data_IF_887118499183
#
_entry.id   IF_887118499183
#
_cell.length_a   1.000
_cell.length_b   1.000
_cell.length_c   1.000
_cell.angle_alpha   90.00
_cell.angle_beta   90.00
_cell.angle_gamma   90.00
#
_symmetry.space_group_name_H-M   'P 1'
#
loop_
_entity.id
_entity.type
_entity.pdbx_description
1 polymer ?
#
# COMPACT_ATOMS: atom_id res chain seq x y z
N UNK A 1 17.29 -5.40 -16.49
CA UNK A 1 18.07 -4.74 -15.31
C UNK A 1 18.35 -3.14 -15.19
N UNK A 2 18.85 -2.68 -16.91
CA UNK A 2 19.12 -1.80 -16.65
C UNK A 2 17.91 -0.43 -16.59
N UNK A 3 16.99 -1.39 -18.19
CA UNK A 3 15.66 -0.06 -17.74
C UNK A 3 14.91 -0.01 -16.58
N UNK A 4 14.78 -1.22 -15.89
CA UNK A 4 14.18 -1.52 -14.46
C UNK A 4 14.69 -0.47 -13.91
N UNK A 5 15.96 -0.31 -13.15
CA UNK A 5 16.32 0.47 -12.64
C UNK A 5 16.47 1.78 -13.09
N UNK A 6 16.21 2.77 -14.19
CA UNK A 6 15.94 3.66 -14.82
C UNK A 6 14.80 3.95 -14.38
N UNK A 7 13.51 3.37 -14.51
CA UNK A 7 12.27 3.48 -14.43
C UNK A 7 11.88 3.93 -12.84
N UNK A 8 13.18 2.88 -12.05
CA UNK A 8 12.55 2.52 -10.51
C UNK A 8 13.24 3.85 -9.68
N UNK A 9 14.56 4.63 -10.56
CA UNK A 9 15.42 5.69 -10.49
C UNK A 9 14.32 6.69 -10.36
N UNK A 10 13.78 6.81 -11.31
CA UNK A 10 12.89 8.30 -12.22
C UNK A 10 11.83 8.38 -11.46
N UNK A 11 10.94 7.06 -10.64
CA UNK A 11 9.93 7.13 -10.10
C UNK A 11 10.19 7.62 -8.28
N UNK A 12 11.16 7.40 -8.32
CA UNK A 12 11.32 7.80 -6.78
C UNK A 12 12.74 9.07 -7.08
N UNK A 13 13.42 9.28 -7.68
CA UNK A 13 14.34 10.45 -7.20
C UNK A 13 13.60 11.52 -7.89
N UNK A 14 12.96 11.51 -8.88
CA UNK A 14 12.57 12.92 -9.56
C UNK A 14 11.07 12.42 -9.99
N UNK A 15 10.12 11.74 -8.77
CA UNK A 15 8.86 11.97 -9.37
C UNK A 15 7.87 12.94 -9.47
N UNK A 16 7.07 13.03 -10.46
CA UNK A 16 5.94 13.49 -10.84
C UNK A 16 5.32 13.84 -9.91
N UNK A 17 4.93 14.61 -9.64
CA UNK A 17 3.98 15.18 -8.10
C UNK A 17 2.47 15.44 -8.78
N UNK A 18 1.82 15.54 -8.16
CA UNK A 18 2.16 14.63 -6.35
C UNK A 18 2.15 13.40 -5.99
N UNK A 19 3.57 12.59 -5.80
CA UNK A 19 3.29 10.88 -5.53
C UNK A 19 3.04 10.70 -4.44
N UNK A 20 1.76 9.49 -4.75
CA UNK A 20 1.22 8.90 -3.56
C UNK A 20 2.21 7.30 -3.26
N UNK A 21 1.85 6.80 -2.30
CA UNK A 21 2.29 5.47 -2.13
C UNK A 21 0.82 4.92 -1.61
N UNK A 22 1.04 3.31 -1.64
CA UNK A 22 0.02 2.25 -1.09
C UNK A 22 1.24 1.48 -0.70
N UNK A 23 0.96 1.51 0.73
CA UNK A 23 1.64 0.17 1.71
C UNK A 23 0.74 -0.65 2.45
N UNK A 24 0.62 -1.79 2.16
CA UNK A 24 -0.52 -2.53 2.31
C UNK A 24 0.62 -4.23 3.19
N UNK A 25 -0.17 -5.18 3.94
CA UNK A 25 0.20 -6.25 4.30
C UNK A 25 0.43 -6.33 5.60
N UNK A 26 0.25 -7.44 6.56
CA UNK A 26 0.31 -7.93 7.60
C UNK A 26 0.68 -7.42 8.73
N UNK A 27 1.81 -6.53 9.09
CA UNK A 27 2.43 -6.25 10.15
C UNK A 27 3.13 -4.91 9.89
N UNK A 28 2.89 -3.76 10.70
CA UNK A 28 3.47 -2.81 10.94
C UNK A 28 5.32 -2.86 10.94
N UNK A 29 5.68 -3.68 12.02
CA UNK A 29 7.13 -3.96 12.34
C UNK A 29 7.60 -4.49 11.44
N UNK A 30 7.26 -5.00 10.22
CA UNK A 30 7.77 -5.56 8.96
C UNK A 30 8.47 -4.60 8.12
N UNK A 31 7.47 -3.38 7.89
CA UNK A 31 7.63 -2.09 7.06
C UNK A 31 7.76 -0.82 7.31
N UNK A 32 8.13 -0.73 9.21
CA UNK A 32 8.78 0.76 9.68
C UNK A 32 9.54 1.19 8.73
N UNK A 33 11.23 0.58 8.31
CA UNK A 33 12.40 1.53 7.66
C UNK A 33 11.62 2.03 6.58
N UNK A 34 10.40 1.14 5.38
CA UNK A 34 9.63 1.71 4.46
C UNK A 34 8.98 2.86 4.68
N UNK A 35 8.17 2.93 6.01
CA UNK A 35 7.22 3.91 6.22
C UNK A 35 7.64 4.79 6.22
N UNK A 36 9.19 4.98 7.06
CA UNK A 36 9.61 6.20 7.08
C UNK A 36 10.19 6.78 5.89
N UNK A 37 10.57 5.95 5.20
CA UNK A 37 11.41 6.18 4.21
C UNK A 37 10.35 7.44 3.28
N UNK A 38 9.30 6.57 2.85
CA UNK A 38 8.09 6.83 2.34
C UNK A 38 7.47 7.87 2.84
N UNK A 39 7.59 7.91 4.04
CA UNK A 39 6.98 9.37 4.62
C UNK A 39 8.05 10.79 4.26
N UNK A 40 9.25 11.01 4.39
CA UNK A 40 10.10 11.92 3.58
C UNK A 40 9.66 12.12 2.49
N UNK A 41 9.10 11.54 1.46
CA UNK A 41 10.07 11.64 -0.01
C UNK A 41 7.53 11.41 -0.50
N UNK A 42 6.63 10.91 -0.34
CA UNK A 42 5.70 11.01 -0.78
C UNK A 42 4.77 12.48 -0.14
N UNK A 43 3.81 12.38 -1.06
CA UNK A 43 2.45 13.89 -0.49
C UNK A 43 1.53 13.26 -0.14
N UNK A 44 1.15 11.94 -0.24
CA UNK A 44 -0.13 10.49 0.23
C UNK A 44 0.48 9.41 0.66
N UNK A 45 0.35 8.96 1.75
CA UNK A 45 0.47 7.89 1.82
C UNK A 45 -0.70 6.93 2.36
N UNK A 46 -1.18 5.73 1.59
CA UNK A 46 -2.13 5.07 1.89
C UNK A 46 -1.83 3.66 2.83
N UNK A 47 -2.35 3.37 3.90
CA UNK A 47 -2.22 1.88 4.60
C UNK A 47 -2.99 0.96 4.41
N UNK A 48 -3.00 -0.33 4.07
CA UNK A 48 -3.59 -1.02 4.05
C UNK A 48 -3.38 -2.48 4.69
N UNK A 49 -4.10 -3.29 4.26
CA UNK A 49 -3.84 -4.49 5.28
C UNK A 49 -4.68 -4.94 6.47
N UNK A 50 -3.58 -5.96 7.39
CA UNK A 50 -3.59 -6.18 9.23
C UNK A 50 -2.89 -4.80 9.60
N UNK A 51 -1.56 -4.23 8.70
CA UNK A 51 -1.01 -2.93 9.15
C UNK A 51 -2.10 -1.54 9.21
N UNK A 52 -3.00 -1.74 8.40
CA UNK A 52 -3.96 -0.58 8.99
C UNK A 52 -4.99 -0.80 10.18
N UNK A 53 -5.28 -2.30 10.81
CA UNK A 53 -5.63 -2.01 11.67
C UNK A 53 -4.76 -1.77 12.86
N UNK A 54 -3.67 -1.79 13.14
CA UNK A 54 -2.72 -1.12 13.96
C UNK A 54 -2.91 0.34 13.81
N UNK A 55 -2.92 1.22 13.10
CA UNK A 55 -3.17 2.46 12.64
C UNK A 55 -4.47 2.90 13.61
N UNK A 56 -5.35 2.04 13.11
CA UNK A 56 -7.24 2.63 13.34
C UNK A 56 -7.17 2.35 14.83
N UNK A 57 -6.22 1.16 15.93
CA UNK A 57 -6.29 0.95 17.04
C UNK A 57 -5.87 2.12 17.86
N UNK A 58 -4.11 2.58 17.25
CA UNK A 58 -3.58 3.57 17.76
C UNK A 58 -4.26 4.92 17.59
N UNK A 59 -5.39 5.35 16.99
CA UNK A 59 -6.34 6.59 16.98
C UNK A 59 -7.83 5.98 17.74
N UNK A 60 -7.68 4.83 18.41
CA UNK A 60 -8.88 4.83 19.45
C UNK A 60 -10.04 4.24 18.64
N UNK A 61 -9.98 3.09 17.60
CA UNK A 61 -11.15 2.56 17.38
C UNK A 61 -10.62 1.24 18.00
N UNK A 62 -11.96 0.52 17.65
CA UNK A 62 -11.89 -0.79 18.30
C UNK A 62 -11.68 -2.06 16.64
N UNK A 63 -10.81 -2.78 17.02
CA UNK A 63 -10.35 -3.36 15.67
C UNK A 63 -11.18 -4.98 16.10
N UNK A 64 -11.92 -5.42 17.02
CA UNK A 64 -11.97 -6.68 17.29
C UNK A 64 -11.23 -7.82 17.85
N UNK A 65 -10.97 -8.79 16.62
CA UNK A 65 -10.74 -10.02 16.72
C UNK A 65 -9.33 -9.58 15.47
N UNK A 66 -9.26 -8.69 14.83
CA UNK A 66 -8.45 -8.48 14.03
C UNK A 66 -6.47 -8.69 14.39
N UNK A 67 -5.92 -8.71 13.32
CA UNK A 67 -4.67 -8.81 13.58
C UNK A 67 -4.53 -7.43 13.70
N UNK A 68 -3.34 -7.09 15.20
CA UNK A 68 -2.93 -5.78 15.43
C UNK A 68 -2.11 -6.07 16.15
N UNK A 69 -1.01 -5.22 15.89
CA UNK A 69 -0.14 -5.09 16.57
C UNK A 69 0.25 -4.44 17.60
N UNK A 70 -0.80 -4.78 19.11
CA UNK A 70 -0.42 -3.43 19.85
C UNK A 70 0.71 -2.70 20.93
N UNK A 71 1.55 -3.56 20.76
CA UNK A 71 2.92 -2.71 21.04
C UNK A 71 3.42 -1.62 20.42
N UNK A 72 2.92 -1.60 19.06
CA UNK A 72 3.56 -0.48 17.75
C UNK A 72 2.06 0.47 17.93
N UNK A 73 1.39 0.39 19.26
CA UNK A 73 0.07 1.74 18.95
C UNK A 73 1.14 3.04 19.03
N UNK A 74 2.02 3.41 20.21
CA UNK A 74 2.77 4.64 20.21
C UNK A 74 3.47 4.83 18.87
N UNK A 75 4.20 3.61 18.32
CA UNK A 75 5.02 4.38 17.00
C UNK A 75 3.90 4.58 15.82
N UNK A 76 3.03 3.84 15.71
CA UNK A 76 1.42 4.24 14.91
C UNK A 76 1.50 5.60 14.64
N UNK A 77 1.07 6.47 15.99
CA UNK A 77 0.67 7.41 16.51
C UNK A 77 1.90 8.30 16.15
N UNK A 78 2.88 8.27 16.57
CA UNK A 78 4.30 8.67 16.02
C UNK A 78 4.35 8.86 14.62
N UNK A 79 3.95 8.11 13.93
CA UNK A 79 4.11 7.90 12.37
C UNK A 79 3.40 8.85 12.00
N UNK A 80 1.83 8.50 12.45
CA UNK A 80 0.80 10.19 12.28
C UNK A 80 1.25 11.18 12.35
N UNK A 81 1.57 11.58 13.88
CA UNK A 81 2.06 12.97 13.96
C UNK A 81 3.26 13.23 13.07
N UNK A 82 3.80 12.45 12.80
CA UNK A 82 4.96 12.95 11.93
C UNK A 82 4.81 13.64 10.32
N UNK A 83 3.55 12.87 9.99
CA UNK A 83 3.44 13.00 8.69
C UNK A 83 2.35 14.81 8.58
N UNK A 84 1.39 14.36 9.54
CA UNK A 84 0.74 15.88 10.02
C UNK A 84 1.76 17.09 9.96
N UNK A 85 3.11 16.89 10.72
CA UNK A 85 3.76 17.88 10.90
C UNK A 85 4.68 17.97 9.97
N UNK A 86 4.74 17.14 8.37
CA UNK A 86 5.35 17.21 7.42
C UNK A 86 3.97 17.70 6.38
N UNK A 87 2.60 18.05 6.92
CA UNK A 87 1.76 18.27 5.64
C UNK A 87 1.59 17.02 4.60
N UNK A 88 2.02 16.10 5.15
CA UNK A 88 2.03 14.99 4.59
C UNK A 88 0.49 14.02 4.90
N UNK A 89 -0.28 13.68 3.83
CA UNK A 89 -1.71 13.10 4.19
C UNK A 89 -0.86 11.38 4.72
N UNK A 90 -2.03 11.38 5.66
CA UNK A 90 -1.96 9.24 6.00
C UNK A 90 -3.32 8.96 5.55
N UNK A 91 -4.01 8.16 4.71
CA UNK A 91 -5.38 7.90 4.29
C UNK A 91 -5.43 6.33 4.75
N UNK A 92 -6.25 6.16 5.34
CA UNK A 92 -6.65 5.18 6.41
C UNK A 92 -8.22 4.63 5.85
N UNK A 93 -8.27 3.39 5.88
CA UNK A 93 -10.21 2.67 5.83
C UNK A 93 -10.50 3.53 6.18
N UNK A 94 -11.81 3.63 5.86
CA UNK A 94 -13.04 4.25 6.74
C UNK A 94 -13.94 3.61 6.80
N UNK A 95 -14.24 2.51 6.10
CA UNK A 95 -15.16 0.95 6.35
C UNK A 95 -14.39 -0.13 5.72
N UNK A 96 -14.69 -1.51 6.05
CA UNK A 96 -13.87 -2.39 6.44
C UNK A 96 -15.14 -3.57 5.75
N UNK A 97 -14.72 -4.16 5.10
CA UNK A 97 -15.26 -5.40 5.20
C UNK A 97 -15.06 -6.98 6.17
N UNK A 98 -15.78 -6.92 6.95
CA UNK A 98 -15.61 -7.82 8.42
C UNK A 98 -16.52 -9.22 8.18
N UNK A 99 -15.65 -9.98 8.94
CA UNK A 99 -16.38 -11.78 9.24
C UNK A 99 -15.81 -12.22 10.79
N UNK A 100 -16.60 -13.09 10.88
CA UNK A 100 -16.00 -13.68 12.14
C UNK A 100 -14.68 -14.71 12.19
N UNK A 101 -14.70 -15.15 10.69
CA UNK A 101 -13.65 -15.84 10.77
C UNK A 101 -12.69 -15.70 9.27
N UNK A 102 -11.52 -16.24 8.95
CA UNK A 102 -11.35 -16.19 7.60
C UNK A 102 -11.78 -17.16 6.87
N UNK A 103 -12.50 -17.45 5.94
CA UNK A 103 -13.03 -18.71 5.31
C UNK A 103 -13.75 -18.28 4.16
N UNK A 104 -13.77 -18.91 2.96
CA UNK A 104 -14.14 -18.36 1.94
C UNK A 104 -15.40 -18.44 1.97
N UNK A 105 -16.58 -19.33 3.14
CA UNK A 105 -18.04 -19.50 2.83
C UNK A 105 -18.02 -18.59 3.72
N UNK A 106 -17.35 -18.10 4.54
CA UNK A 106 -18.03 -17.42 5.78
C UNK A 106 -19.08 -16.26 5.35
N UNK A 107 -20.16 -15.74 6.18
CA UNK A 107 -20.65 -14.53 5.76
C UNK A 107 -19.79 -13.18 6.37
N UNK A 108 -19.37 -12.36 5.44
CA UNK A 108 -19.67 -11.25 5.51
C UNK A 108 -20.25 -9.92 5.56
N UNK A 109 -19.76 -8.71 6.10
CA UNK A 109 -20.26 -7.60 5.87
C UNK A 109 -19.47 -6.71 5.74
N UNK A 110 -19.99 -4.98 5.07
CA UNK A 110 -19.41 -4.27 5.27
C UNK A 110 -19.77 -3.20 6.45
N UNK A 111 -19.02 -2.42 6.93
CA UNK A 111 -18.86 -1.77 8.56
C UNK A 111 -18.46 -0.42 8.11
N UNK A 112 -18.59 0.90 8.57
CA UNK A 112 -17.78 1.59 9.12
C UNK A 112 -17.01 1.53 10.72
N UNK A 113 -15.37 1.94 10.35
CA UNK A 113 -14.14 1.39 11.19
C UNK A 113 -14.59 1.68 12.88
N UNK A 114 -15.38 2.57 12.76
CA UNK A 114 -16.17 2.92 14.33
C UNK A 114 -16.94 2.07 14.46
N UNK A 115 -18.03 1.21 14.10
CA UNK A 115 -18.88 -0.12 14.44
C UNK A 115 -18.36 -1.60 14.19
N UNK A 116 -17.19 -1.69 14.13
CA UNK A 116 -16.67 -2.99 14.17
C UNK A 116 -16.91 -3.66 15.59
N UNK A 117 -17.38 -5.13 15.60
CA UNK A 117 -17.93 -5.65 16.55
C UNK A 117 -16.61 -6.48 17.18
N UNK A 118 -16.77 -6.42 18.40
CA UNK A 118 -15.25 -7.02 19.52
C UNK A 118 -15.25 -8.61 18.89
N UNK A 119 -15.81 -8.91 18.14
CA UNK A 119 -15.74 -10.66 17.70
C UNK A 119 -15.68 -10.90 15.48
N UNK A 120 -15.49 -9.61 15.64
CA UNK A 120 -14.56 -8.60 13.71
C UNK A 120 -13.36 -9.37 13.59
N UNK A 121 -13.45 -9.81 12.67
CA UNK A 121 -11.95 -9.36 11.99
C UNK A 121 -11.92 -9.00 10.50
N UNK A 122 -11.74 -7.76 10.71
CA UNK A 122 -11.25 -6.84 9.16
C UNK A 122 -10.39 -7.41 8.29
N UNK A 123 -11.42 -8.12 7.18
CA UNK A 123 -10.38 -8.71 6.20
C UNK A 123 -10.30 -7.87 4.77
N UNK A 124 -10.52 -6.94 4.50
CA UNK A 124 -11.24 -6.40 3.57
C UNK A 124 -11.06 -4.69 3.73
N UNK A 125 -10.74 -3.62 3.03
CA UNK A 125 -11.11 -2.57 2.94
C UNK A 125 -12.72 -2.86 2.18
N UNK A 126 -14.04 -1.80 3.09
CA UNK A 126 -14.53 -1.04 2.31
C UNK A 126 -14.69 -0.46 1.03
N UNK A 127 -16.24 -0.53 0.16
CA UNK A 127 -16.42 0.04 -0.91
C UNK A 127 -16.28 1.76 -0.84
N UNK A 128 -16.18 2.16 0.23
CA UNK A 128 -15.95 3.70 0.57
C UNK A 128 -14.41 3.86 1.01
N UNK A 129 -13.54 3.32 1.72
CA UNK A 129 -12.27 3.53 1.39
C UNK A 129 -11.89 2.87 0.17
N UNK A 130 -12.46 2.03 -0.41
CA UNK A 130 -12.12 2.19 -2.21
C UNK A 130 -12.27 3.40 -2.71
N UNK A 131 -12.93 3.61 -2.80
CA UNK A 131 -13.49 5.01 -3.44
C UNK A 131 -12.75 6.03 -3.14
N UNK A 132 -12.28 6.61 -1.45
CA UNK A 132 -11.22 7.63 -1.21
C UNK A 132 -10.34 6.96 -1.95
N UNK A 133 -9.64 5.68 -1.92
CA UNK A 133 -7.97 5.37 -2.59
C UNK A 133 -8.56 5.82 -3.96
N UNK A 134 -9.11 5.56 -5.05
CA UNK A 134 -9.33 5.70 -5.79
C UNK A 134 -9.04 7.52 -6.50
N UNK A 135 -9.97 7.97 -5.36
CA UNK A 135 -10.02 9.90 -5.57
C UNK A 135 -8.58 10.33 -5.45
N UNK A 136 -7.99 9.80 -4.24
CA UNK A 136 -6.45 9.70 -4.13
C UNK A 136 -5.58 9.74 -5.13
N UNK A 137 -5.90 8.79 -5.82
CA UNK A 137 -5.01 8.45 -6.94
C UNK A 137 -5.00 8.76 -8.38
N UNK A 138 -6.42 9.19 -8.69
CA UNK A 138 -7.02 10.26 -9.62
C UNK A 138 -6.23 11.66 -9.52
N UNK A 139 -5.84 12.30 -8.12
CA UNK A 139 -4.90 13.23 -8.11
C UNK A 139 -3.77 12.81 -8.38
N UNK A 140 -3.06 12.10 -7.87
CA UNK A 140 -1.24 11.58 -7.92
C UNK A 140 -1.15 11.85 -9.20
N UNK A 141 0.56 12.33 -9.34
CA UNK A 141 0.90 11.56 -11.17
C UNK A 141 1.99 10.63 -10.65
N UNK A 142 2.42 10.21 -9.55
CA UNK A 142 3.08 8.63 -9.46
C UNK A 142 2.48 8.23 -8.30
N UNK A 143 2.97 6.67 -8.51
CA UNK A 143 2.27 5.90 -7.66
C UNK A 143 3.27 4.65 -7.21
N UNK A 144 3.64 4.11 -6.18
CA UNK A 144 4.35 3.28 -5.70
C UNK A 144 3.48 2.62 -5.03
N UNK A 145 3.36 0.99 -5.34
CA UNK A 145 2.31 0.35 -4.58
C UNK A 145 3.06 -1.15 -3.83
N UNK A 146 3.05 -1.02 -2.98
CA UNK A 146 3.48 -2.23 -1.69
C UNK A 146 2.49 -2.55 -1.01
N UNK A 147 2.11 -4.32 -1.35
CA UNK A 147 1.46 -5.00 -0.36
C UNK A 147 -0.48 -4.71 -0.79
N UNK A 148 -1.06 -5.67 -0.61
CA UNK A 148 -2.71 -6.10 -0.84
C UNK A 148 -2.99 -4.92 0.31
N UNK A 149 -4.68 -5.28 0.04
CA UNK A 149 -5.79 -3.99 1.35
C UNK A 149 -6.32 -5.22 1.87
N UNK A 150 -6.62 -5.74 1.47
CA UNK A 150 -7.02 -7.46 2.48
C UNK A 150 -6.30 -8.39 2.22
N UNK A 151 -7.07 -9.96 2.36
CA UNK A 151 -6.63 -11.20 2.55
C UNK A 151 -6.84 -11.50 1.02
N UNK A 152 -6.42 -11.22 0.18
CA UNK A 152 -6.68 -11.22 -1.49
C UNK A 152 -6.76 -12.79 -1.84
N UNK A 153 -5.67 -13.43 -1.12
CA UNK A 153 -5.79 -15.05 -1.42
C UNK A 153 -7.44 -15.76 -1.38
N UNK A 154 -8.18 -14.92 -0.41
CA UNK A 154 -9.37 -15.71 -0.01
C UNK A 154 -10.73 -14.86 -0.40
N UNK A 155 -11.37 -15.53 -1.30
CA UNK A 155 -12.55 -14.71 -1.41
C UNK A 155 -13.84 -14.61 -0.84
N UNK A 156 -14.44 -13.50 -0.19
CA UNK A 156 -14.18 -12.44 -1.14
C UNK A 156 -13.79 -10.94 -0.35
N UNK A 157 -12.40 -11.63 -0.13
CA UNK A 157 -11.65 -10.39 1.03
C UNK A 157 -10.56 -10.11 -0.04
N UNK A 158 -10.76 -10.21 -1.63
CA UNK A 158 -9.51 -9.35 -2.46
C UNK A 158 -10.31 -8.37 -3.01
N UNK A 159 -11.66 -7.98 -2.98
CA UNK A 159 -12.61 -7.09 -4.01
C UNK A 159 -11.70 -5.75 -3.81
N UNK A 160 -11.28 -5.21 -2.43
CA UNK A 160 -11.20 -4.21 -2.49
C UNK A 160 -8.98 -3.82 -2.80
N UNK A 161 -8.52 -4.78 -2.97
CA UNK A 161 -7.57 -4.79 -4.09
C UNK A 161 -7.76 -4.92 -5.50
N UNK A 162 -8.30 -6.16 -5.71
CA UNK A 162 -8.77 -5.81 -7.00
C UNK A 162 -9.70 -4.28 -8.10
N UNK A 163 -10.19 -3.82 -7.21
CA UNK A 163 -11.15 -2.99 -7.66
C UNK A 163 -9.93 -1.42 -7.76
N UNK A 164 -9.32 -1.36 -6.65
CA UNK A 164 -8.49 -0.36 -6.54
C UNK A 164 -6.88 -0.47 -7.73
N UNK A 165 -6.79 -1.69 -7.68
CA UNK A 165 -5.65 -2.40 -8.68
C UNK A 165 -6.53 -2.02 -10.31
N UNK A 166 -7.48 -2.24 -10.75
CA UNK A 166 -8.43 -1.88 -11.93
C UNK A 166 -8.40 -0.43 -12.28
N UNK A 167 -8.60 0.27 -11.21
CA UNK A 167 -8.89 1.67 -11.13
C UNK A 167 -7.15 2.07 -11.72
N UNK A 168 -6.54 1.83 -11.17
CA UNK A 168 -5.04 2.50 -11.04
C UNK A 168 -4.43 1.95 -12.53
N UNK A 169 -4.58 0.95 -12.97
CA UNK A 169 -4.08 0.35 -14.62
C UNK A 169 -4.99 1.37 -15.34
N UNK A 170 -6.47 1.55 -15.25
CA UNK A 170 -7.28 2.51 -15.98
C UNK A 170 -6.29 4.09 -15.86
N UNK A 171 -6.06 4.71 -14.78
CA UNK A 171 -5.25 5.86 -14.70
C UNK A 171 -3.72 5.46 -15.74
N UNK A 172 -3.53 4.50 -15.88
CA UNK A 172 -2.21 4.47 -15.81
C UNK A 172 -2.27 4.82 -17.31
N UNK A 173 -2.78 3.48 -18.13
CA UNK A 173 -3.28 3.40 -19.48
C UNK A 173 -4.08 4.99 -20.08
N UNK A 174 -4.48 5.70 -19.58
CA UNK A 174 -5.30 7.31 -19.76
C UNK A 174 -3.81 8.03 -19.91
N UNK A 175 -2.69 7.56 -19.28
CA UNK A 175 -1.61 8.50 -19.04
C UNK A 175 -1.85 9.15 -17.89
N UNK A 176 -2.45 8.91 -17.28
CA UNK A 176 -2.46 10.34 -15.90
C UNK A 176 -1.81 9.91 -14.94
N UNK A 177 -1.12 8.75 -14.93
CA UNK A 177 -0.56 8.19 -13.45
C UNK A 177 0.54 7.01 -14.22
N UNK A 178 1.47 7.41 -13.31
CA UNK A 178 2.54 6.50 -13.48
C UNK A 178 2.58 5.44 -12.36
N UNK A 179 2.97 4.14 -12.61
CA UNK A 179 2.21 3.09 -11.66
C UNK A 179 3.37 2.03 -11.62
N UNK A 180 3.76 2.32 -10.52
CA UNK A 180 5.38 0.98 -10.35
C UNK A 180 4.49 0.29 -9.02
N UNK A 181 4.99 -1.30 -9.43
CA UNK A 181 4.56 -1.75 -7.73
C UNK A 181 5.23 -3.13 -7.77
N UNK A 182 5.66 -3.26 -6.62
CA UNK A 182 6.45 -4.57 -6.07
C UNK A 182 6.22 -5.29 -4.92
N UNK A 183 7.09 -6.24 -4.50
CA UNK A 183 6.87 -7.42 -3.63
C UNK A 183 5.48 -8.36 -3.85
N UNK A 184 5.84 -9.71 -3.57
CA UNK A 184 5.13 -10.60 -3.80
C UNK A 184 4.09 -11.16 -4.16
N UNK A 185 3.46 -10.47 -2.93
CA UNK A 185 1.47 -10.31 -2.31
C UNK A 185 1.41 -9.38 -3.61
N UNK A 186 1.90 -8.41 -4.13
CA UNK A 186 1.61 -7.04 -4.69
C UNK A 186 0.92 -7.63 -6.29
N UNK A 187 2.34 -8.32 -6.73
CA UNK A 187 2.68 -9.10 -7.93
C UNK A 187 1.93 -9.91 -8.37
N UNK A 188 1.19 -10.65 -6.97
CA UNK A 188 0.38 -11.70 -7.18
C UNK A 188 -1.08 -11.42 -7.52
N UNK A 189 -1.32 -10.39 -6.21
CA UNK A 189 -2.52 -9.57 -6.63
C UNK A 189 -3.21 -8.65 -7.92
N UNK A 190 -1.93 -8.34 -8.71
CA UNK A 190 -1.87 -7.28 -9.65
C UNK A 190 -2.50 -8.83 -10.89
N UNK A 191 -1.64 -9.58 -10.76
CA UNK A 191 -1.73 -11.11 -11.47
C UNK A 191 -3.17 -11.68 -11.24
N UNK A 192 -3.87 -11.79 -10.24
CA UNK A 192 -4.91 -12.14 -9.95
C UNK A 192 -5.78 -11.19 -10.81
N UNK A 193 -6.00 -10.15 -10.35
CA UNK A 193 -6.75 -9.24 -11.19
C UNK A 193 -6.60 -8.60 -12.54
N UNK A 194 -5.85 -9.62 -13.48
CA UNK A 194 -5.34 -9.24 -14.87
C UNK A 194 -4.92 -7.87 -14.96
N UNK A 195 -4.28 -7.31 -14.22
CA UNK A 195 -4.01 -5.69 -14.89
C UNK A 195 -2.47 -5.94 -14.86
N UNK A 196 -1.45 -6.59 -14.16
CA UNK A 196 -0.32 -6.44 -14.01
C UNK A 196 0.81 -6.01 -14.98
N UNK A 197 0.15 -6.24 -16.80
CA UNK A 197 0.77 -5.64 -17.76
C UNK A 197 0.35 -3.97 -17.77
N UNK A 198 -0.73 -3.94 -17.67
CA UNK A 198 -1.15 -2.50 -17.61
C UNK A 198 -0.71 -0.98 -16.31
N UNK A 199 0.07 -1.58 -16.09
CA UNK A 199 0.84 -0.84 -15.02
C UNK A 199 1.58 -0.27 -15.29
N UNK A 200 2.51 0.65 -15.29
CA UNK A 200 3.49 1.29 -16.04
C UNK A 200 5.07 0.31 -15.74
N UNK A 201 5.11 -0.22 -14.58
CA UNK A 201 6.23 -0.97 -13.85
C UNK A 201 5.78 -2.24 -12.99
N UNK A 202 5.70 -3.41 -12.90
CA UNK A 202 5.60 -4.50 -11.95
C UNK A 202 6.86 -4.70 -11.82
N UNK A 203 7.98 -4.50 -10.56
CA UNK A 203 9.21 -5.60 -10.30
C UNK A 203 8.61 -6.37 -9.88
N UNK A 204 9.79 -7.50 -10.54
CA UNK A 204 9.74 -9.43 -10.26
C UNK A 204 10.91 -9.53 -9.07
N UNK A 205 11.67 -8.12 -8.84
CA UNK A 205 12.46 -8.16 -7.98
C UNK A 205 12.40 -7.79 -6.92
N UNK A 206 11.41 -8.49 -5.72
CA UNK A 206 10.25 -8.19 -4.89
C UNK A 206 11.33 -7.84 -3.22
N UNK A 207 12.60 -8.24 -3.24
CA UNK A 207 13.47 -7.79 -2.44
C UNK A 207 13.96 -6.99 -2.85
N UNK A 208 14.84 -6.72 -3.71
CA UNK A 208 15.58 -5.70 -3.67
C UNK A 208 14.72 -4.23 -4.24
N UNK A 209 13.22 -4.17 -4.80
CA UNK A 209 12.25 -3.18 -4.65
C UNK A 209 12.07 -2.84 -3.48
N UNK A 210 11.86 -3.57 -2.51
CA UNK A 210 11.64 -3.25 -0.70
C UNK A 210 12.58 -2.39 -0.49
N UNK A 211 14.27 -2.83 -0.45
CA UNK A 211 15.62 -2.25 0.26
C UNK A 211 15.27 -0.99 -0.79
N UNK A 212 15.16 -0.88 -1.32
CA UNK A 212 15.15 0.30 -2.38
C UNK A 212 14.18 1.55 -1.85
N UNK A 213 12.99 0.83 -1.69
CA UNK A 213 11.48 1.41 -1.11
C UNK A 213 12.19 2.10 0.46
N UNK A 214 12.67 1.15 1.04
CA UNK A 214 13.32 1.38 2.38
C UNK A 214 14.77 2.82 2.46
N UNK A 215 15.23 2.57 1.69
CA UNK A 215 16.29 3.90 0.96
C UNK A 215 17.81 3.17 1.45
N UNK A 216 17.46 1.24 1.17
CA UNK A 216 18.84 1.25 1.31
C UNK A 216 19.56 1.19 -0.11
N UNK A 217 20.73 1.59 -0.15
CA UNK A 217 21.56 1.02 -1.32
C UNK A 217 21.95 -0.26 -1.88
N UNK A 218 21.14 -0.11 -3.19
CA UNK A 218 21.48 -1.61 -4.06
C UNK A 218 23.15 -1.70 -4.99
N UNK A 219 23.89 -2.76 -4.64
CA UNK A 219 24.86 -2.67 -5.12
C UNK A 219 25.15 -2.71 -6.15
N UNK A 220 23.68 -3.31 -7.18
CA UNK A 220 24.28 -3.80 -8.42
C UNK A 220 23.30 -1.97 -8.90
N UNK A 221 23.13 -1.08 -8.66
CA UNK A 221 22.39 0.19 -9.19
C UNK A 221 24.01 1.26 -8.78
N UNK A 222 24.69 0.47 -7.76
CA UNK A 222 26.02 1.79 -7.06
C UNK A 222 27.06 1.41 -8.28
N UNK A 223 26.87 0.24 -9.04
CA UNK A 223 27.75 -0.25 -9.52
C UNK A 223 27.54 0.52 -11.58
N UNK A 224 26.37 0.15 -11.48
CA UNK A 224 25.69 1.29 -13.12
C UNK A 224 26.11 2.91 -12.56
N UNK A 225 25.77 3.23 -11.55
CA UNK A 225 26.16 4.63 -11.61
C UNK A 225 27.77 5.03 -11.89
N UNK A 226 28.22 4.45 -11.06
CA UNK A 226 29.99 4.15 -11.27
C UNK A 226 30.19 4.12 -12.16
N UNK A 227 29.90 2.96 -13.31
CA UNK A 227 30.59 2.74 -14.58
C UNK A 227 29.69 3.91 -15.99
N UNK A 228 29.07 5.27 -15.47
CA UNK A 228 28.47 6.22 -16.24
C UNK A 228 30.13 7.28 -15.41
N UNK A 229 30.81 7.09 -15.20
CA UNK A 229 31.86 8.21 -15.86
C UNK A 229 32.53 8.26 -17.14
N UNK A 230 32.39 9.29 -17.66
CA UNK A 230 32.70 8.96 -19.22
C UNK A 230 34.32 9.15 -19.36
#
# INVERSE_FOLDING_TARGET
>A
MQAELEVLTKVLETPSRPLAAIVGGAKVSTKLGLLRNLLARVNVLIIGGGMANTFLAALGHNVGRSLCEYDLLSTAREIVAHAEAKGREIVLPVDAVVAQKLDANVQSRVVPVNAIGAFDMILDIGPRSVQRVISVLAQAKTLVWNGPFGTFEVKPFDQGTIEVAKATAELTEAGKLVSVAGGGDTVAALNSAIVAERFTYVSTAGGAFLEWLEGKALPGVEMLAANRCP
#
